data_IF_338897740403
#
_entry.id   IF_338897740403
#
_cell.length_a   1.000
_cell.length_b   1.000
_cell.length_c   1.000
_cell.angle_alpha   90.00
_cell.angle_beta   90.00
_cell.angle_gamma   90.00
#
_symmetry.space_group_name_H-M   'P 1'
#
loop_
_entity.id
_entity.type
_entity.pdbx_description
1 polymer ?
#
# COMPACT_ATOMS: atom_id res chain seq x y z
N UNK A 1 26.63 -4.87 -10.09
CA UNK A 1 27.08 -3.73 -9.65
C UNK A 1 26.59 -3.82 -8.03
N UNK A 2 28.57 -3.73 -7.98
CA UNK A 2 28.66 -3.28 -6.15
C UNK A 2 27.58 -2.31 -5.26
N UNK A 3 26.80 -1.81 -5.95
CA UNK A 3 25.80 -0.78 -5.16
C UNK A 3 24.27 -1.21 -5.33
N UNK A 4 24.03 -2.27 -6.02
CA UNK A 4 23.09 -2.52 -5.88
C UNK A 4 22.61 -3.58 -4.33
N UNK A 5 21.35 -3.20 -3.96
CA UNK A 5 20.41 -3.58 -2.49
C UNK A 5 19.53 -4.72 -2.64
N UNK A 6 20.23 -5.80 -2.18
CA UNK A 6 19.08 -7.13 -2.36
C UNK A 6 17.50 -7.18 -1.28
N UNK A 7 16.51 -6.70 -1.69
CA UNK A 7 15.62 -6.63 -0.18
C UNK A 7 14.55 -7.81 -0.40
N UNK A 8 15.31 -8.61 0.43
CA UNK A 8 14.87 -10.08 0.66
C UNK A 8 12.56 -10.17 1.09
N UNK A 9 12.30 -9.27 1.58
CA UNK A 9 11.05 -9.42 2.10
C UNK A 9 9.99 -8.81 0.43
N UNK A 10 10.57 -8.12 0.27
CA UNK A 10 9.83 -7.42 -1.27
C UNK A 10 10.51 -8.28 -2.61
N UNK A 11 11.20 -8.97 -2.64
CA UNK A 11 12.24 -9.72 -3.91
C UNK A 11 12.42 -8.93 -4.70
N UNK A 12 13.15 -7.54 -4.18
CA UNK A 12 13.10 -6.39 -5.20
C UNK A 12 15.09 -6.26 -4.88
N UNK A 13 15.53 -5.95 -6.65
CA UNK A 13 16.79 -5.04 -6.31
C UNK A 13 16.99 -3.90 -6.56
N UNK A 14 17.44 -2.74 -5.97
CA UNK A 14 17.35 -1.32 -5.91
C UNK A 14 18.87 -0.99 -6.13
N UNK A 15 18.98 0.30 -6.28
CA UNK A 15 20.29 1.38 -5.53
C UNK A 15 20.14 1.83 -4.44
N UNK A 16 20.97 2.32 -4.11
CA UNK A 16 20.82 2.76 -2.64
C UNK A 16 19.63 3.57 -2.91
N UNK A 17 18.85 3.49 -1.68
CA UNK A 17 17.52 4.50 -1.38
C UNK A 17 18.06 6.13 -0.81
N UNK A 18 18.99 5.67 0.23
CA UNK A 18 19.44 6.85 0.89
C UNK A 18 19.96 7.70 0.23
N UNK A 19 20.72 7.76 -0.98
CA UNK A 19 20.94 8.50 -2.23
C UNK A 19 19.97 9.83 -2.54
N UNK A 20 18.64 9.23 -2.55
CA UNK A 20 17.73 10.01 -3.33
C UNK A 20 17.27 10.79 -2.54
N UNK A 21 16.62 11.76 -2.73
CA UNK A 21 16.62 13.22 -2.17
C UNK A 21 14.85 12.93 -1.90
N UNK A 22 14.42 13.03 -0.64
CA UNK A 22 13.06 12.73 -0.86
C UNK A 22 11.86 13.86 -0.81
N UNK A 23 10.87 13.06 -1.18
CA UNK A 23 9.83 14.28 -1.09
C UNK A 23 9.21 14.50 0.44
N UNK A 24 8.61 16.32 0.34
CA UNK A 24 8.03 16.64 1.56
C UNK A 24 6.54 16.16 1.71
N UNK A 25 5.90 15.42 1.00
CA UNK A 25 4.95 14.47 1.21
C UNK A 25 5.03 13.41 1.13
N UNK A 26 4.09 12.42 2.14
CA UNK A 26 3.92 11.24 2.18
C UNK A 26 3.03 9.97 1.86
N UNK A 27 3.15 9.08 1.31
CA UNK A 27 2.08 7.73 1.07
C UNK A 27 2.39 7.05 2.78
N UNK A 28 0.94 6.54 2.90
CA UNK A 28 0.72 5.55 3.65
C UNK A 28 0.56 4.33 2.70
N UNK A 29 1.32 3.61 3.35
CA UNK A 29 1.74 2.27 3.10
C UNK A 29 1.02 1.41 4.21
N UNK A 30 -0.45 0.90 4.20
CA UNK A 30 -0.98 -0.55 4.54
C UNK A 30 -1.04 -1.69 4.70
N UNK A 31 -0.68 -2.58 5.73
CA UNK A 31 -0.93 -4.05 5.37
C UNK A 31 -1.95 -4.79 6.43
N UNK A 32 -3.07 -5.30 5.82
CA UNK A 32 -3.48 -6.24 6.83
C UNK A 32 -3.17 -7.09 7.75
N UNK A 33 -2.50 -8.16 7.03
CA UNK A 33 -1.63 -8.77 7.63
C UNK A 33 0.23 -8.95 7.49
N UNK A 34 0.27 -9.95 8.21
CA UNK A 34 2.08 -10.13 8.18
C UNK A 34 2.16 -11.14 6.95
N UNK A 35 0.99 -12.00 6.97
CA UNK A 35 1.11 -12.63 5.41
C UNK A 35 1.52 -11.86 3.77
N UNK A 36 0.73 -10.76 4.25
CA UNK A 36 0.99 -9.46 3.08
C UNK A 36 2.19 -8.68 2.61
N UNK A 37 2.88 -8.78 3.65
CA UNK A 37 4.27 -7.87 3.95
C UNK A 37 4.94 -8.15 2.34
N UNK A 38 5.25 -8.71 1.81
CA UNK A 38 5.85 -8.85 1.06
C UNK A 38 4.98 -8.13 -0.02
N UNK A 39 4.18 -7.82 -0.47
CA UNK A 39 3.22 -6.95 -1.68
C UNK A 39 3.34 -5.41 -0.85
N UNK A 40 3.38 -5.30 0.19
CA UNK A 40 3.46 -4.16 1.21
C UNK A 40 4.76 -3.53 0.86
N UNK A 41 5.81 -4.21 0.67
CA UNK A 41 7.23 -3.62 1.13
C UNK A 41 7.55 -3.54 -0.41
N UNK A 42 7.09 -4.40 -1.46
CA UNK A 42 6.77 -3.89 -2.60
C UNK A 42 6.54 -2.18 -3.19
N UNK A 43 5.57 -2.23 -2.41
CA UNK A 43 4.90 -0.84 -2.97
C UNK A 43 5.73 0.23 -2.43
N UNK A 44 6.20 0.15 -0.96
CA UNK A 44 6.79 1.03 -0.33
C UNK A 44 8.23 1.43 -1.20
N UNK A 45 9.01 0.01 -1.56
CA UNK A 45 10.41 0.17 -2.02
C UNK A 45 10.14 1.02 -3.56
N UNK A 46 9.16 0.85 -4.03
CA UNK A 46 8.80 1.01 -5.10
C UNK A 46 8.62 2.69 -5.22
N UNK A 47 7.96 3.03 -4.11
CA UNK A 47 7.84 4.51 -4.39
C UNK A 47 9.35 5.19 -3.18
N UNK A 48 9.67 4.57 -2.24
CA UNK A 48 11.12 5.46 -2.37
C UNK A 48 12.02 5.25 -3.12
N UNK A 49 12.61 4.40 -4.27
CA UNK A 49 12.66 4.47 -5.45
C UNK A 49 12.84 5.73 -6.06
N UNK A 50 11.52 6.04 -6.35
CA UNK A 50 10.81 6.97 -7.30
C UNK A 50 11.49 8.44 -6.47
N UNK A 51 11.96 8.53 -4.65
CA UNK A 51 11.88 9.73 -4.12
C UNK A 51 11.10 9.94 -3.19
N UNK A 52 9.93 9.29 -3.32
CA UNK A 52 8.95 9.29 -2.02
C UNK A 52 9.06 8.88 -0.84
N UNK A 53 8.60 10.25 0.41
CA UNK A 53 8.44 9.54 1.84
C UNK A 53 7.40 8.34 1.59
N UNK A 54 7.45 7.64 2.54
CA UNK A 54 6.72 6.67 2.76
C UNK A 54 6.12 6.32 4.44
N UNK A 55 5.18 6.03 4.78
CA UNK A 55 4.90 5.62 6.47
C UNK A 55 4.26 3.97 6.16
N UNK A 56 4.81 3.05 6.95
CA UNK A 56 4.43 1.81 6.94
C UNK A 56 3.70 1.44 8.07
N UNK A 57 2.37 1.31 7.88
CA UNK A 57 1.36 0.52 8.70
C UNK A 57 1.24 -1.12 8.56
N UNK A 58 1.81 -1.72 9.02
CA UNK A 58 1.60 -3.08 9.46
C UNK A 58 0.84 -3.90 10.16
N UNK A 59 0.53 -4.97 9.78
CA UNK A 59 -0.89 -5.88 10.85
C UNK A 59 -1.71 -5.15 10.87
N UNK A 60 -2.13 -4.02 10.51
CA UNK A 60 -3.25 -2.99 11.04
C UNK A 60 -4.87 -3.69 10.47
N UNK A 61 -4.83 -5.07 9.97
CA UNK A 61 -6.04 -5.41 9.62
C UNK A 61 -7.04 -5.44 10.64
N UNK A 62 -8.63 -6.00 9.65
CA UNK A 62 -9.77 -5.61 10.37
C UNK A 62 -9.97 -6.74 12.02
N UNK A 63 -9.43 -7.43 11.95
CA UNK A 63 -9.84 -8.35 13.41
C UNK A 63 -8.98 -7.58 14.34
N UNK A 64 -8.10 -6.64 14.25
CA UNK A 64 -7.36 -5.98 15.32
C UNK A 64 -7.62 -4.69 14.90
N UNK A 65 -8.88 -4.13 14.94
CA UNK A 65 -9.03 -2.37 13.62
C UNK A 65 -8.27 -1.76 14.88
N UNK A 66 -8.55 -1.57 16.52
CA UNK A 66 -7.87 -0.99 16.96
C UNK A 66 -6.13 -0.36 17.05
N UNK A 67 -5.53 -1.32 16.41
CA UNK A 67 -4.12 -0.82 15.67
C UNK A 67 -4.28 0.01 14.57
N UNK A 68 -5.18 -0.35 13.83
CA UNK A 68 -5.26 0.68 12.48
C UNK A 68 -5.60 2.50 13.37
N UNK A 69 -6.64 2.54 14.58
CA UNK A 69 -7.10 3.57 14.83
C UNK A 69 -6.03 4.31 15.64
N UNK A 70 -4.78 3.52 15.77
CA UNK A 70 -3.70 4.34 17.23
C UNK A 70 -3.00 4.89 15.83
N UNK A 71 -2.98 4.36 14.84
CA UNK A 71 -2.60 5.73 13.67
C UNK A 71 -2.86 6.58 12.86
N UNK A 72 -4.59 6.42 12.75
CA UNK A 72 -5.15 7.37 12.14
C UNK A 72 -5.09 8.58 11.47
N UNK A 73 -4.37 9.35 12.78
CA UNK A 73 -4.32 11.01 12.48
C UNK A 73 -3.15 10.78 11.88
N UNK A 74 -2.51 10.17 12.01
CA UNK A 74 -0.98 10.01 10.87
C UNK A 74 -1.28 9.90 9.24
N UNK A 75 -2.19 8.85 9.32
CA UNK A 75 -2.37 8.18 7.89
C UNK A 75 -3.35 8.87 7.24
N UNK A 76 -4.24 9.91 7.87
CA UNK A 76 -5.08 11.16 7.69
C UNK A 76 -3.74 12.22 6.69
N UNK A 77 -2.51 12.31 7.10
CA UNK A 77 -1.78 13.49 6.70
C UNK A 77 -1.25 13.04 5.61
N UNK A 78 -1.43 11.64 5.05
CA UNK A 78 -0.87 11.17 3.94
C UNK A 78 -0.97 12.00 2.26
N UNK A 79 -0.49 12.01 1.39
CA UNK A 79 -1.30 12.37 0.17
C UNK A 79 -2.43 11.67 -0.39
N UNK A 80 -1.59 10.18 -0.45
CA UNK A 80 -2.29 9.11 -1.04
C UNK A 80 -2.24 7.83 0.16
N UNK A 81 -2.96 6.45 0.52
CA UNK A 81 -3.00 6.01 0.88
C UNK A 81 -2.56 4.43 -0.24
N UNK A 82 -1.73 3.28 0.30
CA UNK A 82 -2.10 2.02 -0.15
C UNK A 82 -2.41 1.50 0.44
N UNK A 83 -3.35 0.32 0.14
CA UNK A 83 -3.85 -0.64 1.27
C UNK A 83 -4.16 -2.00 0.52
N UNK A 84 -2.97 -2.87 1.34
CA UNK A 84 -2.60 -4.23 0.75
C UNK A 84 -3.46 -4.77 1.58
N UNK A 85 -4.45 -5.70 0.93
CA UNK A 85 -4.87 -7.09 1.99
C UNK A 85 -5.33 -8.24 1.29
N UNK A 86 -5.42 -9.22 1.73
CA UNK A 86 -5.70 -10.03 1.22
C UNK A 86 -7.10 -11.16 1.83
N UNK A 87 -7.85 -12.26 1.75
CA UNK A 87 -8.70 -12.50 2.53
C UNK A 87 -9.94 -11.71 1.74
N UNK A 88 -10.88 -11.35 2.57
CA UNK A 88 -11.99 -10.49 2.26
C UNK A 88 -11.81 -8.67 1.54
N UNK A 89 -10.29 -8.61 2.33
CA UNK A 89 -10.54 -7.85 1.67
C UNK A 89 -10.50 -6.13 2.13
N UNK A 90 -11.47 -6.36 3.42
CA UNK A 90 -11.97 -5.30 4.11
C UNK A 90 -11.73 -3.96 4.87
N UNK A 91 -9.85 -4.33 5.08
CA UNK A 91 -9.23 -2.84 5.17
C UNK A 91 -9.53 -1.86 4.35
N UNK A 92 -9.73 -2.50 2.84
CA UNK A 92 -9.64 -1.36 1.56
C UNK A 92 -10.82 0.21 2.03
N UNK A 93 -11.76 -0.90 2.53
CA UNK A 93 -13.35 -0.20 2.58
C UNK A 93 -13.26 0.42 4.14
N UNK A 94 -12.67 -0.21 5.12
CA UNK A 94 -12.44 0.94 6.00
C UNK A 94 -11.38 1.49 6.53
N UNK A 95 -10.10 1.93 5.55
CA UNK A 95 -9.77 3.31 5.51
C UNK A 95 -10.66 3.82 4.43
N UNK A 96 -11.06 3.95 3.37
CA UNK A 96 -11.55 4.49 2.62
C UNK A 96 -12.78 5.28 3.32
N UNK A 97 -13.39 4.90 4.28
CA UNK A 97 -14.26 5.77 4.93
C UNK A 97 -13.64 6.63 6.04
N UNK A 98 -12.40 6.09 6.25
CA UNK A 98 -11.73 6.85 7.11
C UNK A 98 -10.73 8.27 6.72
N UNK A 99 -10.61 8.09 4.96
CA UNK A 99 -9.24 9.39 4.56
C UNK A 99 -10.36 10.28 3.76
N UNK A 100 -9.72 11.00 3.78
CA UNK A 100 -10.02 12.06 2.34
C UNK A 100 -9.05 12.54 1.30
N UNK A 101 -8.21 11.21 0.86
CA UNK A 101 -7.37 11.14 -0.01
C UNK A 101 -7.39 10.35 -0.57
N UNK A 102 -6.93 9.94 -2.10
CA UNK A 102 -7.04 8.31 -3.03
C UNK A 102 -6.52 7.37 -2.58
N UNK A 103 -7.08 6.20 -2.76
CA UNK A 103 -6.67 4.99 -2.07
C UNK A 103 -6.29 4.47 -3.09
N UNK A 104 -5.59 3.73 -3.30
CA UNK A 104 -4.92 2.45 -4.12
C UNK A 104 -5.22 1.36 -3.59
N UNK A 105 -6.34 0.46 -3.69
CA UNK A 105 -6.06 -1.32 -2.96
C UNK A 105 -5.72 -1.89 -3.82
N UNK A 106 -4.79 -2.91 -3.13
CA UNK A 106 -4.27 -3.88 -3.55
C UNK A 106 -4.68 -5.23 -3.03
N UNK A 107 -5.26 -6.02 -3.81
CA UNK A 107 -5.58 -7.43 -3.19
C UNK A 107 -4.73 -8.34 -3.19
N UNK A 108 -3.96 -9.18 -2.40
CA UNK A 108 -3.24 -10.26 -2.29
C UNK A 108 -4.29 -11.50 -2.69
N UNK A 109 -3.18 -12.55 -2.93
CA UNK A 109 -3.26 -13.93 -3.01
C UNK A 109 -3.45 -14.89 -2.21
N UNK A 110 -2.60 -13.99 -0.87
CA UNK A 110 -3.12 -14.32 0.24
C UNK A 110 -4.88 -14.62 1.05
N UNK A 111 -5.00 -15.86 1.48
CA UNK A 111 -5.98 -16.49 1.70
C UNK A 111 -6.32 -18.32 1.54
N UNK A 112 -7.35 -18.25 1.99
CA UNK A 112 -7.73 -20.09 1.76
C UNK A 112 -9.39 -20.14 1.51
N UNK A 113 -9.53 -21.28 1.01
CA UNK A 113 -11.13 -21.95 0.82
C UNK A 113 -11.49 -21.12 -0.03
N UNK A 114 -13.12 -20.42 -0.12
CA UNK A 114 -13.43 -19.88 -1.30
C UNK A 114 -12.36 -18.26 -2.18
N UNK A 115 -11.22 -18.38 -1.39
CA UNK A 115 -10.52 -17.06 -2.14
C UNK A 115 -9.53 -16.93 -3.15
N UNK A 116 -10.06 -17.90 -3.75
CA UNK A 116 -9.71 -17.87 -5.44
C UNK A 116 -8.18 -17.43 -5.61
N UNK A 117 -6.86 -17.44 -5.02
CA UNK A 117 -5.90 -16.87 -5.36
C UNK A 117 -6.09 -15.50 -5.52
N UNK A 118 -7.31 -14.92 -4.78
CA UNK A 118 -7.17 -13.33 -4.35
C UNK A 118 -7.68 -12.78 -5.50
N UNK A 119 -8.82 -13.73 -6.08
CA UNK A 119 -10.04 -12.81 -6.98
C UNK A 119 -11.22 -12.45 -6.13
N UNK A 120 -11.55 -13.43 -4.81
CA UNK A 120 -12.44 -13.06 -4.25
C UNK A 120 -12.28 -11.40 -3.45
N UNK A 121 -10.96 -10.98 -2.86
CA UNK A 121 -10.54 -10.12 -2.35
C UNK A 121 -10.31 -8.90 -3.43
N UNK A 122 -10.07 -9.22 -4.50
CA UNK A 122 -10.53 -8.48 -5.84
C UNK A 122 -11.80 -7.60 -5.99
N UNK A 123 -12.45 -9.08 -6.52
CA UNK A 123 -14.07 -8.39 -6.84
C UNK A 123 -14.44 -8.06 -5.78
N UNK A 124 -14.32 -8.22 -4.09
CA UNK A 124 -14.76 -7.46 -2.77
C UNK A 124 -14.32 -6.16 -2.98
N UNK A 125 -13.25 -5.83 -3.52
CA UNK A 125 -12.42 -4.08 -3.26
C UNK A 125 -13.42 -3.51 -4.23
N UNK A 126 -13.38 -4.23 -5.59
CA UNK A 126 -14.04 -3.45 -6.66
C UNK A 126 -15.59 -3.01 -6.36
N UNK A 127 -16.46 -3.77 -5.23
CA UNK A 127 -17.89 -3.37 -5.23
C UNK A 127 -17.30 -3.37 -3.88
N UNK A 128 -16.67 -2.42 -3.28
CA UNK A 128 -16.18 -1.46 -2.41
C UNK A 128 -17.22 -0.30 -2.17
N UNK A 129 -18.05 -0.08 -1.48
CA UNK A 129 -19.08 1.45 -1.61
C UNK A 129 -17.67 2.62 -0.80
N UNK A 130 -16.55 2.31 -0.45
CA UNK A 130 -15.74 3.51 -0.72
C UNK A 130 -15.39 4.59 -1.38
N UNK A 131 -16.34 5.61 -1.88
CA UNK A 131 -15.63 6.49 -2.57
C UNK A 131 -14.06 6.59 -3.02
N UNK A 132 -12.78 7.22 -3.86
CA UNK A 132 -12.21 7.39 -3.76
C UNK A 132 -10.95 6.01 -4.02
N UNK A 133 -11.30 4.52 -3.75
CA UNK A 133 -10.95 3.81 -3.74
C UNK A 133 -10.77 3.20 -5.46
N UNK A 134 -9.34 3.18 -5.82
CA UNK A 134 -8.71 2.29 -7.05
C UNK A 134 -8.20 1.19 -6.48
N UNK A 135 -8.59 -0.01 -7.36
CA UNK A 135 -8.27 -1.03 -7.30
C UNK A 135 -7.36 -1.31 -7.99
N UNK A 136 -5.98 -2.15 -7.96
CA UNK A 136 -5.56 -2.75 -8.96
C UNK A 136 -5.55 -4.43 -9.03
N UNK A 137 -4.51 -5.21 -9.71
CA UNK A 137 -4.29 -6.17 -9.99
C UNK A 137 -3.77 -7.02 -8.77
N UNK A 138 -4.04 -8.18 -8.50
CA UNK A 138 -3.52 -8.79 -7.05
C UNK A 138 -2.57 -9.51 -7.33
N UNK A 139 -1.35 -9.26 -6.23
CA UNK A 139 -0.08 -9.38 -5.34
C UNK A 139 0.72 -7.61 -6.39
N UNK A 140 0.19 -7.11 -7.15
CA UNK A 140 1.01 -5.46 -7.85
C UNK A 140 1.38 -4.69 -6.78
N UNK A 141 2.03 -4.52 -6.09
CA UNK A 141 2.58 -4.15 -5.06
C UNK A 141 3.33 -2.86 -5.68
N UNK A 142 4.58 -2.93 -6.74
CA UNK A 142 4.23 -2.44 -7.72
C UNK A 142 3.74 -1.36 -8.00
N UNK A 143 2.27 -1.91 -8.77
CA UNK A 143 1.66 -0.84 -9.09
C UNK A 143 1.15 0.72 -8.28
N UNK A 144 0.88 -0.50 -6.95
CA UNK A 144 0.65 0.66 -6.20
C UNK A 144 1.51 0.98 -5.46
N UNK A 145 2.88 0.88 -4.91
CA UNK A 145 3.19 2.22 -4.48
C UNK A 145 4.51 3.23 -6.02
N UNK A 146 4.05 3.17 -7.03
CA UNK A 146 4.20 3.65 -8.51
C UNK A 146 3.48 4.72 -8.75
N UNK A 147 1.86 4.27 -8.98
CA UNK A 147 0.81 5.41 -9.39
C UNK A 147 0.82 6.23 -8.06
N UNK A 148 0.76 5.64 -6.97
CA UNK A 148 0.97 6.41 -5.22
C UNK A 148 2.01 7.49 -5.60
N UNK A 149 3.03 7.43 -5.64
CA UNK A 149 4.07 7.78 -6.11
C UNK A 149 4.15 8.67 -7.14
N UNK A 150 3.48 8.48 -8.22
CA UNK A 150 2.95 9.78 -9.06
C UNK A 150 2.32 11.05 -8.53
N UNK A 151 1.20 10.85 -7.78
CA UNK A 151 0.32 11.58 -7.42
C UNK A 151 1.02 12.45 -6.59
N UNK A 152 2.15 11.86 -5.72
CA UNK A 152 2.73 12.57 -4.72
C UNK A 152 3.87 13.42 -5.80
N UNK A 153 4.29 13.33 -6.90
CA UNK A 153 5.46 14.21 -7.65
C UNK A 153 4.76 15.04 -8.33
N UNK A 154 3.16 15.06 -9.00
CA UNK A 154 2.46 15.87 -9.86
C UNK A 154 1.85 16.90 -8.15
N UNK A 155 1.46 16.90 -7.10
CA UNK A 155 1.40 17.50 -6.01
C UNK A 155 2.52 18.53 -5.44
N UNK A 156 4.05 18.08 -6.00
CA UNK A 156 5.07 18.50 -5.53
C UNK A 156 5.59 19.27 -6.69
N UNK A 157 5.47 19.46 -7.81
CA UNK A 157 5.59 19.86 -9.51
C UNK A 157 4.74 21.06 -9.37
N UNK A 158 3.73 21.24 -8.52
CA UNK A 158 2.59 22.57 -8.86
C UNK A 158 2.81 23.49 -7.69
#
# INVERSE_FOLDING_TARGET
CIRDRYHSVANIVSTPIEEIKKSQNYISILCAGTSDLAVAEEAALTAEVMGIQVKRFYDVGVSGIHRLFNHIHVIRQGKVSVVIAGMEGALASVVGGLVDHPIYAVPTSVGYGANLDGVTTLLSMINACAPGTSVLNIDNGFGGGYNAGMIVKMIENN
#
